data_IF_461253762574
#
_entry.id   IF_461253762574
#
_cell.length_a   1.000
_cell.length_b   1.000
_cell.length_c   1.000
_cell.angle_alpha   90.00
_cell.angle_beta   90.00
_cell.angle_gamma   90.00
#
_symmetry.space_group_name_H-M   'P 1'
#
loop_
_entity.id
_entity.type
_entity.pdbx_description
1 polymer ?
#
# COMPACT_ATOMS: atom_id res chain seq x y z
N UNK A 1 -1.99 59.19 -5.14
CA UNK A 1 -3.08 58.16 -5.19
C UNK A 1 -2.73 56.87 -6.22
N UNK A 2 -3.33 55.39 -5.28
CA UNK A 2 -4.07 54.69 -6.04
C UNK A 2 -3.20 53.38 -6.01
N UNK A 3 -3.42 52.45 -4.41
CA UNK A 3 -2.78 51.38 -4.04
C UNK A 3 -3.60 50.37 -4.48
N UNK A 4 -3.49 49.29 -6.16
CA UNK A 4 -4.15 48.17 -6.43
C UNK A 4 -3.93 47.74 -5.74
N UNK A 5 -4.95 47.12 -4.85
CA UNK A 5 -5.21 45.88 -4.11
C UNK A 5 -5.65 44.41 -4.70
N UNK A 6 -4.65 43.77 -4.09
CA UNK A 6 -5.15 42.23 -4.46
C UNK A 6 -5.60 41.07 -5.12
N UNK A 7 -4.07 40.98 -6.23
CA UNK A 7 -3.73 39.90 -6.46
C UNK A 7 -4.05 38.71 -5.19
N UNK A 8 -5.18 38.04 -5.05
CA UNK A 8 -5.83 36.92 -4.09
C UNK A 8 -6.45 36.00 -4.78
N UNK A 9 -6.38 35.10 -5.70
CA UNK A 9 -6.60 34.10 -6.81
C UNK A 9 -6.84 32.97 -5.09
N UNK A 10 -8.02 32.92 -4.94
CA UNK A 10 -8.29 31.69 -3.49
C UNK A 10 -7.83 30.95 -4.36
N UNK A 11 -6.34 30.23 -3.73
CA UNK A 11 -6.17 28.93 -3.51
C UNK A 11 -7.29 27.89 -3.80
N UNK A 12 -8.10 27.89 -4.76
CA UNK A 12 -9.02 26.61 -4.67
C UNK A 12 -7.78 25.08 -4.29
N UNK A 13 -8.20 24.81 -3.08
CA UNK A 13 -7.43 23.34 -2.51
C UNK A 13 -8.72 22.46 -2.85
N UNK A 14 -8.41 21.76 -4.27
CA UNK A 14 -8.73 20.32 -4.87
C UNK A 14 -8.26 18.89 -4.02
N UNK A 15 -9.36 18.49 -3.37
CA UNK A 15 -9.26 17.23 -3.03
C UNK A 15 -9.18 16.19 -3.77
N UNK A 16 -7.67 15.68 -3.76
CA UNK A 16 -7.41 14.15 -4.64
C UNK A 16 -8.98 13.17 -4.39
N UNK A 17 -9.32 12.75 -5.28
CA UNK A 17 -10.09 11.29 -4.83
C UNK A 17 -9.71 10.33 -4.35
N UNK A 18 -10.42 9.53 -2.83
CA UNK A 18 -10.10 8.87 -2.52
C UNK A 18 -9.77 7.39 -3.07
N UNK A 19 -8.77 6.96 -2.95
CA UNK A 19 -8.81 5.24 -3.87
C UNK A 19 -9.09 4.68 -2.81
N UNK A 20 -9.75 3.39 -3.14
CA UNK A 20 -10.14 2.17 -2.40
C UNK A 20 -9.04 1.36 -1.54
N UNK A 21 -8.83 1.42 -0.31
CA UNK A 21 -8.08 0.74 0.38
C UNK A 21 -7.51 -0.77 -0.44
N UNK A 22 -6.46 -1.11 -0.52
CA UNK A 22 -5.93 -2.42 -1.09
C UNK A 22 -6.84 -3.69 -0.33
N UNK A 23 -6.97 -4.39 -0.56
CA UNK A 23 -7.53 -5.57 0.05
C UNK A 23 -6.53 -6.75 0.36
N UNK A 24 -6.94 -7.39 1.18
CA UNK A 24 -5.69 -8.52 2.31
C UNK A 24 -5.19 -8.77 1.42
N UNK A 25 -5.51 -9.41 0.13
CA UNK A 25 -4.56 -10.77 -1.14
C UNK A 25 -3.74 -9.27 -1.29
N UNK A 26 -4.48 -8.54 -1.69
CA UNK A 26 -3.10 -7.36 -2.18
C UNK A 26 -2.07 -6.92 -1.84
N UNK A 27 -2.40 -6.72 -0.60
CA UNK A 27 -1.53 -6.60 0.77
C UNK A 27 -0.48 -7.82 0.71
N UNK A 28 -1.19 -8.78 1.09
CA UNK A 28 -0.62 -10.25 1.40
C UNK A 28 0.68 -10.09 -0.30
N UNK A 29 0.32 -9.88 -0.99
CA UNK A 29 0.89 -10.06 -2.44
C UNK A 29 2.16 -9.29 -2.75
N UNK A 30 1.81 -8.09 -1.73
CA UNK A 30 2.39 -6.82 -2.02
C UNK A 30 3.58 -7.16 -1.26
N UNK A 31 3.69 -7.56 0.09
CA UNK A 31 4.33 -7.79 1.63
C UNK A 31 5.16 -9.24 0.90
N UNK A 32 4.74 -10.32 0.57
CA UNK A 32 5.35 -11.46 0.19
C UNK A 32 6.67 -11.02 -0.88
N UNK A 33 6.25 -10.12 -1.89
CA UNK A 33 6.88 -9.69 -3.11
C UNK A 33 8.01 -9.04 -2.90
N UNK A 34 7.77 -7.89 -2.11
CA UNK A 34 8.72 -7.03 -1.36
C UNK A 34 9.42 -8.10 -0.54
N UNK A 35 9.68 -9.17 0.42
CA UNK A 35 10.41 -10.15 0.84
C UNK A 35 11.00 -10.76 0.19
N UNK A 36 10.58 -11.37 -0.91
CA UNK A 36 11.21 -12.35 -2.23
C UNK A 36 12.32 -11.07 -2.79
N UNK A 37 11.90 -10.08 -3.15
CA UNK A 37 12.73 -8.94 -3.50
C UNK A 37 13.99 -8.34 -3.11
N UNK A 38 13.74 -8.03 -1.23
CA UNK A 38 14.60 -7.74 -0.79
C UNK A 38 15.23 -9.11 -0.05
N UNK A 39 15.37 -10.35 -0.48
CA UNK A 39 16.14 -11.56 -0.11
C UNK A 39 15.54 -11.89 1.73
N UNK A 40 14.53 -11.32 2.13
CA UNK A 40 13.95 -11.89 3.10
C UNK A 40 13.72 -13.24 3.33
N UNK A 41 13.11 -13.46 2.12
CA UNK A 41 12.94 -14.92 1.74
C UNK A 41 13.98 -15.66 0.70
N UNK A 42 14.49 -16.55 0.92
CA UNK A 42 15.92 -17.16 0.33
C UNK A 42 14.98 -17.69 -0.60
N UNK A 43 15.86 -17.78 -2.25
CA UNK A 43 15.58 -18.40 -3.29
C UNK A 43 15.68 -20.00 -3.02
N UNK A 44 14.95 -20.90 -3.48
CA UNK A 44 14.23 -21.97 -3.42
C UNK A 44 14.10 -22.31 -1.38
N UNK A 45 13.87 -21.41 -0.90
CA UNK A 45 13.10 -21.54 0.72
C UNK A 45 11.84 -21.85 0.03
N UNK A 46 10.94 -23.00 1.07
CA UNK A 46 9.90 -23.55 0.60
C UNK A 46 8.98 -22.15 1.65
N UNK A 47 8.03 -21.87 0.39
CA UNK A 47 6.53 -20.76 1.47
C UNK A 47 5.58 -21.84 1.81
N UNK A 48 5.18 -21.49 3.07
CA UNK A 48 4.50 -22.17 3.99
C UNK A 48 3.34 -21.18 3.69
N UNK A 49 2.08 -21.57 3.76
CA UNK A 49 0.61 -20.66 3.62
C UNK A 49 0.91 -20.23 5.13
N UNK A 50 0.72 -21.13 6.27
CA UNK A 50 0.25 -21.00 7.69
C UNK A 50 1.50 -20.29 7.98
N UNK A 51 2.63 -20.00 8.00
CA UNK A 51 3.60 -19.43 8.15
C UNK A 51 3.86 -17.99 7.33
N UNK A 52 3.34 -17.92 6.47
CA UNK A 52 3.17 -16.85 5.70
C UNK A 52 1.92 -15.74 6.49
N UNK A 53 0.96 -16.63 6.67
CA UNK A 53 -0.60 -15.73 7.39
C UNK A 53 0.00 -15.33 8.84
N UNK A 54 0.33 -16.28 9.61
CA UNK A 54 0.45 -15.73 10.69
C UNK A 54 1.60 -14.73 10.92
N UNK A 55 2.81 -14.70 9.80
CA UNK A 55 4.02 -13.66 10.02
C UNK A 55 3.00 -12.25 9.19
N UNK A 56 2.00 -12.42 8.59
CA UNK A 56 1.09 -11.26 8.05
C UNK A 56 0.13 -10.89 8.71
N UNK A 57 -0.27 -11.89 9.85
CA UNK A 57 -1.45 -11.36 10.93
C UNK A 57 -2.72 -11.50 10.25
N UNK A 58 -2.59 -12.19 9.61
CA UNK A 58 -4.17 -12.94 8.36
C UNK A 58 -4.79 -13.85 8.67
N UNK A 59 -5.09 -14.23 7.49
CA UNK A 59 -6.31 -15.45 7.74
C UNK A 59 -5.38 -16.11 6.18
N UNK A 60 -5.05 -17.44 6.33
CA UNK A 60 -4.36 -18.55 4.97
C UNK A 60 -5.48 -18.31 3.74
N UNK A 61 -6.53 -17.76 3.66
CA UNK A 61 -7.35 -17.32 2.41
C UNK A 61 -6.60 -16.16 2.07
N UNK A 62 -6.71 -15.10 1.93
CA UNK A 62 -5.71 -14.09 1.41
C UNK A 62 -4.52 -14.23 0.69
N UNK A 63 -3.68 -15.35 1.81
CA UNK A 63 -2.05 -15.63 0.99
C UNK A 63 -2.44 -16.66 -0.03
N UNK A 64 -3.17 -17.23 -0.75
CA UNK A 64 -3.57 -18.49 -1.17
C UNK A 64 -4.06 -18.04 -2.90
N UNK A 65 -5.05 -16.81 -2.80
CA UNK A 65 -6.03 -16.55 -3.89
C UNK A 65 -5.07 -15.35 -4.39
#
# INVERSE_FOLDING_TARGET
MARNRKARAGNAVRLDKVSVPASLKDQAYLAIKGAILNLKLKPGEALVENDLAEQLGISKTPVRT
#
